data_IF_518186682058
#
_entry.id   IF_518186682058
#
_cell.length_a   1.000
_cell.length_b   1.000
_cell.length_c   1.000
_cell.angle_alpha   90.00
_cell.angle_beta   90.00
_cell.angle_gamma   90.00
#
_symmetry.space_group_name_H-M   'P 1'
#
loop_
_entity.id
_entity.type
_entity.pdbx_description
1 polymer ?
#
# COMPACT_ATOMS: atom_id res chain seq x y z
N UNK A 1 -12.99 -23.99 1.79
CA UNK A 1 -12.25 -22.69 2.08
C UNK A 1 -12.09 -22.13 0.81
N UNK A 2 -13.07 -21.55 0.41
CA UNK A 2 -12.71 -21.04 -1.22
C UNK A 2 -12.08 -19.50 -0.99
N UNK A 3 -11.08 -19.40 -1.25
CA UNK A 3 -10.68 -17.72 -1.76
C UNK A 3 -10.67 -17.26 -2.57
N UNK A 4 -11.98 -16.06 -2.67
CA UNK A 4 -12.02 -15.59 -3.65
C UNK A 4 -11.26 -14.23 -3.77
N UNK A 5 -10.11 -14.34 -4.60
CA UNK A 5 -9.11 -13.80 -4.93
C UNK A 5 -9.87 -11.99 -5.80
N UNK A 6 -9.51 -10.82 -5.11
CA UNK A 6 -10.05 -9.54 -5.80
C UNK A 6 -8.72 -9.08 -6.44
N UNK A 7 -9.22 -9.24 -7.94
CA UNK A 7 -8.52 -9.15 -8.64
C UNK A 7 -7.86 -7.16 -8.79
N UNK A 8 -7.02 -6.95 -8.25
CA UNK A 8 -6.19 -5.91 -8.37
C UNK A 8 -4.64 -5.87 -9.20
N UNK A 9 -5.17 -5.27 -10.51
CA UNK A 9 -3.56 -5.17 -11.20
C UNK A 9 -2.46 -4.41 -10.67
N UNK A 10 -1.42 -5.30 -10.70
CA UNK A 10 -0.22 -4.48 -9.78
C UNK A 10 0.82 -4.95 -11.16
N UNK A 11 1.70 -3.93 -11.16
CA UNK A 11 2.59 -3.60 -12.00
C UNK A 11 3.19 -5.28 -12.35
N UNK A 12 2.67 -6.14 -13.32
CA UNK A 12 3.34 -7.14 -14.23
C UNK A 12 3.14 -8.33 -12.98
N UNK A 13 2.90 -8.08 -12.13
CA UNK A 13 2.89 -9.58 -10.89
C UNK A 13 1.26 -9.44 -10.14
N UNK A 14 0.48 -10.44 -10.41
CA UNK A 14 -0.51 -10.99 -9.77
C UNK A 14 -0.86 -10.83 -8.49
N UNK A 15 -0.70 -9.61 -7.42
CA UNK A 15 -0.61 -9.65 -6.38
C UNK A 15 -2.28 -10.48 -5.92
N UNK A 16 -2.50 -11.70 -5.46
CA UNK A 16 -3.18 -12.04 -4.69
C UNK A 16 -3.73 -11.22 -3.13
N UNK A 17 -4.64 -10.51 -3.24
CA UNK A 17 -4.76 -9.81 -2.04
C UNK A 17 -6.14 -10.57 -1.46
N UNK A 18 -5.74 -10.54 0.06
CA UNK A 18 -6.95 -11.64 1.02
C UNK A 18 -7.83 -10.98 0.93
N UNK A 19 -9.28 -11.10 0.80
CA UNK A 19 -10.60 -11.00 1.35
C UNK A 19 -10.85 -10.44 2.16
N UNK A 20 -11.48 -8.49 2.32
CA UNK A 20 -11.59 -7.63 3.05
C UNK A 20 -9.73 -6.94 3.08
N UNK A 21 -9.01 -6.80 2.47
CA UNK A 21 -7.57 -6.14 2.25
C UNK A 21 -8.44 -4.51 1.55
N UNK A 22 -8.11 -3.42 2.99
CA UNK A 22 -7.81 -2.09 2.00
C UNK A 22 -6.46 -1.73 1.99
N UNK A 23 -6.54 -0.94 0.48
CA UNK A 23 -5.03 -0.35 0.42
C UNK A 23 -5.23 1.36 0.42
N UNK A 24 -3.99 1.37 1.16
CA UNK A 24 -3.77 2.66 1.32
C UNK A 24 -2.74 3.04 0.55
N UNK A 25 -2.58 4.72 0.11
CA UNK A 25 -1.37 5.04 -0.37
C UNK A 25 -0.55 6.20 1.03
N UNK A 26 0.57 6.00 1.28
CA UNK A 26 0.83 6.69 2.12
C UNK A 26 2.09 7.47 2.23
N UNK A 27 2.39 8.45 2.11
CA UNK A 27 3.73 9.85 2.42
C UNK A 27 4.52 8.99 3.36
N UNK A 28 5.74 8.83 3.35
CA UNK A 28 6.53 9.02 4.51
C UNK A 28 6.91 10.10 4.78
N UNK A 29 6.44 10.27 6.29
CA UNK A 29 7.53 11.46 6.54
C UNK A 29 8.78 11.71 6.48
N UNK A 30 9.66 13.03 6.70
CA UNK A 30 10.97 12.99 7.08
C UNK A 30 11.63 12.22 8.27
N UNK A 31 10.79 11.75 8.82
CA UNK A 31 10.69 11.14 10.46
C UNK A 31 11.28 9.86 9.94
N UNK A 32 10.62 8.98 8.58
CA UNK A 32 10.78 7.83 8.55
C UNK A 32 9.18 7.09 8.58
N UNK A 33 8.19 7.77 9.49
CA UNK A 33 7.20 7.42 9.93
C UNK A 33 5.72 7.11 9.02
N UNK A 34 4.85 6.69 9.42
CA UNK A 34 3.74 7.20 8.47
C UNK A 34 2.53 7.02 9.58
N UNK A 35 1.88 7.46 9.46
CA UNK A 35 0.15 7.41 10.64
C UNK A 35 -0.75 6.46 9.63
N UNK A 36 -1.22 5.60 10.47
CA UNK A 36 -2.75 5.14 10.59
C UNK A 36 -3.27 5.04 11.50
N UNK A 37 -4.52 5.49 11.44
CA UNK A 37 -5.67 5.19 12.55
C UNK A 37 -5.30 6.06 13.58
N UNK A 38 -4.58 7.28 13.56
CA UNK A 38 -4.04 8.22 14.20
C UNK A 38 -2.78 7.57 14.88
N UNK A 39 -2.33 6.34 15.10
CA UNK A 39 -0.93 5.48 15.56
C UNK A 39 -0.26 6.31 14.44
N UNK A 40 1.11 5.96 14.96
CA UNK A 40 2.61 6.19 14.26
C UNK A 40 3.38 5.19 14.01
N UNK A 41 3.42 4.97 12.57
CA UNK A 41 4.40 3.56 12.53
C UNK A 41 5.78 3.73 11.66
N UNK A 42 6.90 3.39 12.50
CA UNK A 42 8.17 3.58 11.86
C UNK A 42 8.43 2.63 10.97
N UNK A 43 9.03 3.50 9.61
CA UNK A 43 9.40 2.53 8.73
C UNK A 43 10.43 2.54 7.91
N UNK A 44 11.22 3.45 7.91
CA UNK A 44 12.41 3.81 7.12
C UNK A 44 12.50 5.27 7.12
N UNK A 45 14.08 6.12 7.41
CA UNK A 45 14.07 6.76 7.25
C UNK A 45 14.63 7.40 5.54
N UNK A 46 15.27 6.33 4.91
CA UNK A 46 15.54 6.00 3.18
C UNK A 46 14.62 6.34 2.74
N UNK A 47 13.29 5.75 3.13
CA UNK A 47 11.79 6.20 2.32
C UNK A 47 11.51 7.74 2.84
N UNK A 48 11.94 8.42 3.36
CA UNK A 48 11.31 9.64 3.58
C UNK A 48 11.19 10.20 2.23
N UNK A 49 9.78 10.77 2.00
CA UNK A 49 9.32 11.85 1.40
C UNK A 49 9.15 10.85 -0.10
N UNK A 50 9.59 9.58 0.17
CA UNK A 50 8.39 8.22 -1.05
C UNK A 50 6.74 8.24 -0.33
N UNK A 51 5.57 7.68 -1.34
CA UNK A 51 4.80 7.40 -1.23
C UNK A 51 4.74 5.84 -1.34
N UNK A 52 4.43 5.31 -0.36
CA UNK A 52 4.87 3.82 -0.23
C UNK A 52 2.89 3.39 -0.01
N UNK A 53 2.88 1.94 -0.19
CA UNK A 53 1.41 1.36 -0.36
C UNK A 53 1.58 0.79 1.22
N UNK A 54 0.50 1.05 1.58
CA UNK A 54 0.04 0.40 3.03
C UNK A 54 -1.53 -0.59 2.68
N UNK A 55 -1.13 -2.01 2.98
CA UNK A 55 -2.41 -3.30 2.93
C UNK A 55 -2.41 -3.31 4.34
N UNK A 56 -4.13 -3.28 4.46
CA UNK A 56 -4.37 -3.85 5.83
C UNK A 56 -5.40 -4.85 5.66
N UNK A 57 -5.52 -5.64 6.38
CA UNK A 57 -6.25 -6.86 6.45
C UNK A 57 -6.21 -7.88 7.67
N UNK A 58 -7.26 -8.09 7.91
CA UNK A 58 -7.83 -8.24 9.57
C UNK A 58 -7.21 -7.52 10.58
N UNK A 59 -6.21 -7.80 11.43
CA UNK A 59 -5.42 -7.30 11.91
C UNK A 59 -4.04 -6.59 11.70
N UNK A 60 -3.61 -6.54 10.53
CA UNK A 60 -2.06 -6.15 10.18
C UNK A 60 -1.99 -5.22 9.38
N UNK A 61 -1.34 -4.30 9.32
CA UNK A 61 -0.60 -3.24 8.45
C UNK A 61 0.99 -3.87 7.89
N UNK A 62 -0.07 -4.62 6.51
CA UNK A 62 1.72 -4.63 5.63
C UNK A 62 2.48 -3.32 5.26
N UNK A 63 3.34 -3.58 4.70
CA UNK A 63 3.84 -2.03 4.51
C UNK A 63 4.66 -2.62 2.92
N UNK A 64 4.24 -2.28 2.01
CA UNK A 64 4.75 -2.52 0.29
C UNK A 64 5.48 -0.90 0.16
N UNK A 65 6.71 -1.40 -0.16
CA UNK A 65 7.66 -0.70 -0.92
C UNK A 65 7.33 -0.50 -2.08
N UNK A 66 6.56 -1.13 -3.02
CA UNK A 66 6.13 -0.69 -4.07
C UNK A 66 5.31 0.05 -4.62
N UNK A 67 4.95 1.06 -5.24
CA UNK A 67 4.09 1.80 -6.02
C UNK A 67 4.29 1.00 -7.34
N UNK A 68 3.05 0.79 -7.70
CA UNK A 68 2.51 0.41 -9.04
C UNK A 68 2.17 1.92 -9.44
N UNK A 69 3.18 2.51 -10.36
CA UNK A 69 2.65 3.48 -10.89
C UNK A 69 2.22 3.11 -12.45
N UNK A 70 0.71 3.03 -11.80
CA UNK A 70 -0.12 3.35 -13.28
C UNK A 70 -1.02 4.18 -13.12
N UNK A 71 -0.88 5.62 -13.53
CA UNK A 71 -2.07 6.20 -13.50
C UNK A 71 -2.06 6.71 -15.02
N UNK A 72 -2.88 6.35 -15.67
CA UNK A 72 -3.25 6.48 -17.17
C UNK A 72 -4.07 8.04 -16.73
N UNK A 73 -4.54 8.69 -17.61
CA UNK A 73 -4.91 10.14 -17.90
C UNK A 73 -5.29 10.32 -19.43
N UNK A 74 -6.58 10.26 -19.90
CA UNK A 74 -7.27 10.54 -20.74
C UNK A 74 -7.20 12.02 -20.97
N UNK A 75 -6.00 12.70 -22.05
CA UNK A 75 -5.95 13.93 -22.25
C UNK A 75 -6.37 14.32 -23.60
N UNK A 76 -8.27 14.20 -23.84
CA UNK A 76 -8.81 14.58 -24.35
C UNK A 76 -8.34 16.35 -24.65
#
# INVERSE_FOLDING_TARGET
>A
MNSIAVNSSFGGERVNLPRGASIFSRKVARSGHISYEGRPYFISKALAGRYIRLVVVEDRLIVDESIPLHKEYELS
#
